data_IF_251034824706
#
_entry.id   IF_251034824706
#
_cell.length_a   1.000
_cell.length_b   1.000
_cell.length_c   1.000
_cell.angle_alpha   90.00
_cell.angle_beta   90.00
_cell.angle_gamma   90.00
#
_symmetry.space_group_name_H-M   'P 1'
#
loop_
_entity.id
_entity.type
_entity.pdbx_description
1 polymer ?
#
# COMPACT_ATOMS: atom_id res chain seq x y z
N UNK A 1 -38.37 -34.95 -36.51
CA UNK A 1 -37.94 -34.70 -35.15
C UNK A 1 -36.52 -34.79 -34.61
N UNK A 2 -35.74 -34.93 -36.02
CA UNK A 2 -34.51 -35.41 -35.48
C UNK A 2 -33.76 -33.71 -36.22
N UNK A 3 -34.49 -32.56 -37.33
CA UNK A 3 -33.89 -31.52 -37.29
C UNK A 3 -34.40 -30.78 -36.57
N UNK A 4 -35.22 -30.58 -35.60
CA UNK A 4 -35.60 -29.59 -34.69
C UNK A 4 -34.53 -29.80 -33.51
N UNK A 5 -34.36 -31.06 -33.06
CA UNK A 5 -33.22 -31.35 -31.97
C UNK A 5 -31.90 -31.33 -32.47
N UNK A 6 -31.27 -30.97 -33.60
CA UNK A 6 -30.02 -30.57 -34.09
C UNK A 6 -29.87 -29.17 -34.11
N UNK A 7 -31.06 -28.37 -34.10
CA UNK A 7 -31.27 -27.10 -34.42
C UNK A 7 -31.05 -26.78 -33.14
N UNK A 8 -31.99 -26.89 -31.73
CA UNK A 8 -32.01 -26.40 -30.75
C UNK A 8 -30.16 -26.96 -29.57
N UNK A 9 -30.16 -27.93 -30.32
CA UNK A 9 -28.52 -28.57 -29.56
C UNK A 9 -27.36 -27.04 -30.14
N UNK A 10 -27.24 -27.20 -31.59
CA UNK A 10 -26.61 -25.75 -32.45
C UNK A 10 -26.65 -24.59 -31.59
N UNK A 11 -27.76 -24.71 -31.33
CA UNK A 11 -28.14 -22.92 -30.72
C UNK A 11 -27.73 -23.18 -29.07
N UNK A 12 -27.90 -24.43 -28.12
CA UNK A 12 -27.17 -24.07 -27.32
C UNK A 12 -25.69 -24.05 -27.04
N UNK A 13 -24.87 -24.61 -27.66
CA UNK A 13 -23.78 -25.01 -27.76
C UNK A 13 -23.31 -23.75 -28.72
N UNK A 14 -23.68 -22.91 -29.25
CA UNK A 14 -23.55 -21.37 -29.59
C UNK A 14 -23.62 -20.56 -28.76
N UNK A 15 -24.53 -20.35 -28.06
CA UNK A 15 -24.51 -19.62 -26.60
C UNK A 15 -23.72 -19.89 -25.81
N UNK A 16 -23.48 -21.13 -25.05
CA UNK A 16 -22.63 -21.59 -24.47
C UNK A 16 -21.54 -21.33 -24.77
N UNK A 17 -20.65 -20.97 -26.34
CA UNK A 17 -19.39 -20.54 -26.98
C UNK A 17 -19.62 -18.82 -26.57
N UNK A 18 -20.97 -18.19 -26.85
CA UNK A 18 -20.92 -17.41 -26.64
C UNK A 18 -20.17 -16.34 -25.18
N UNK A 19 -20.91 -17.09 -24.35
CA UNK A 19 -20.68 -17.06 -22.86
C UNK A 19 -19.40 -17.12 -22.10
N UNK A 20 -18.59 -17.81 -22.74
CA UNK A 20 -17.28 -18.47 -22.33
C UNK A 20 -16.43 -17.17 -23.56
N UNK A 21 -16.60 -17.08 -24.03
CA UNK A 21 -15.96 -15.94 -25.36
C UNK A 21 -15.80 -14.46 -24.30
N UNK A 22 -17.31 -14.30 -23.74
CA UNK A 22 -17.72 -13.49 -23.07
C UNK A 22 -16.58 -13.13 -21.64
N UNK A 23 -16.34 -14.11 -21.23
CA UNK A 23 -15.79 -14.54 -19.44
C UNK A 23 -14.17 -14.20 -20.41
N UNK A 24 -13.62 -15.11 -21.64
CA UNK A 24 -12.55 -14.80 -21.48
C UNK A 24 -11.93 -13.22 -21.75
N UNK A 25 -12.77 -12.96 -22.85
CA UNK A 25 -12.32 -11.37 -23.18
C UNK A 25 -12.58 -10.36 -22.12
N UNK A 26 -13.52 -10.40 -20.93
CA UNK A 26 -13.64 -9.67 -19.32
C UNK A 26 -12.08 -10.11 -18.82
N UNK A 27 -11.75 -11.45 -19.01
CA UNK A 27 -10.54 -11.98 -18.33
C UNK A 27 -9.30 -11.04 -18.94
N UNK A 28 -8.84 -11.34 -20.08
CA UNK A 28 -7.98 -10.91 -21.01
C UNK A 28 -7.28 -9.39 -21.51
N UNK A 29 -8.71 -9.08 -21.32
CA UNK A 29 -8.84 -7.36 -21.99
C UNK A 29 -8.48 -6.93 -21.12
N UNK A 30 -8.38 -6.96 -19.80
CA UNK A 30 -7.91 -5.77 -18.30
C UNK A 30 -6.64 -6.23 -18.25
N UNK A 31 -6.14 -7.84 -18.35
CA UNK A 31 -5.27 -8.38 -18.04
C UNK A 31 -4.33 -7.90 -18.83
N UNK A 32 -4.40 -7.56 -20.23
CA UNK A 32 -3.16 -7.21 -21.64
C UNK A 32 -3.27 -5.64 -21.22
N UNK A 33 -4.00 -5.04 -20.96
CA UNK A 33 -4.22 -3.36 -20.55
C UNK A 33 -3.04 -3.42 -19.01
N UNK A 34 -3.30 -4.30 -17.75
CA UNK A 34 -2.43 -4.24 -16.92
C UNK A 34 -1.29 -4.35 -17.21
N UNK A 35 -0.82 -5.27 -18.21
CA UNK A 35 0.67 -6.05 -18.55
C UNK A 35 1.26 -4.73 -19.32
N UNK A 36 0.39 -4.09 -20.16
CA UNK A 36 0.87 -2.47 -20.86
C UNK A 36 1.18 -1.43 -19.93
N UNK A 37 0.34 -1.85 -19.04
CA UNK A 37 0.44 -0.12 -18.27
C UNK A 37 1.40 -0.23 -17.64
N UNK A 38 2.65 0.64 -17.40
CA UNK A 38 3.32 1.39 -16.38
C UNK A 38 3.46 1.54 -14.99
N UNK A 39 2.33 2.05 -14.72
CA UNK A 39 1.66 2.03 -13.29
C UNK A 39 0.92 0.89 -12.86
N UNK A 40 1.23 0.06 -12.22
CA UNK A 40 0.57 -1.50 -11.48
C UNK A 40 -0.03 -1.09 -10.23
N UNK A 41 -1.15 -0.47 -10.15
CA UNK A 41 -1.66 -1.03 -8.90
C UNK A 41 -2.65 -1.77 -8.71
N UNK A 42 -2.44 -2.98 -7.47
CA UNK A 42 -3.13 -3.88 -7.53
C UNK A 42 -4.23 -4.06 -7.30
N UNK A 43 -5.23 -2.78 -6.79
CA UNK A 43 -6.57 -2.32 -7.07
C UNK A 43 -7.16 -3.25 -8.58
N UNK A 44 -6.31 -3.00 -9.43
CA UNK A 44 -6.95 -2.97 -11.09
C UNK A 44 -7.36 -4.48 -11.04
N UNK A 45 -6.39 -5.77 -10.33
CA UNK A 45 -6.69 -6.99 -10.54
C UNK A 45 -8.03 -7.22 -9.64
N UNK A 46 -8.99 -6.34 -9.01
CA UNK A 46 -9.90 -7.03 -8.45
C UNK A 46 -10.83 -6.91 -9.47
N UNK A 47 -11.44 -6.17 -10.07
CA UNK A 47 -12.22 -6.65 -11.20
C UNK A 47 -12.37 -8.10 -12.15
N UNK A 48 -10.56 -8.95 -11.95
CA UNK A 48 -10.77 -10.40 -12.76
C UNK A 48 -10.98 -11.11 -11.94
N UNK A 49 -11.35 -11.29 -10.96
CA UNK A 49 -11.89 -11.95 -9.80
C UNK A 49 -13.36 -12.67 -10.25
N UNK A 50 -14.27 -12.02 -10.73
CA UNK A 50 -15.11 -12.12 -11.22
C UNK A 50 -15.24 -13.01 -12.20
N UNK A 51 -14.67 -12.74 -12.96
CA UNK A 51 -15.03 -13.56 -14.23
C UNK A 51 -13.89 -14.98 -14.15
N UNK A 52 -13.15 -14.91 -13.06
CA UNK A 52 -12.33 -16.08 -12.78
C UNK A 52 -13.27 -17.40 -12.00
N UNK A 53 -13.76 -16.65 -11.18
CA UNK A 53 -14.57 -17.37 -10.66
C UNK A 53 -16.13 -17.93 -10.86
N UNK A 54 -16.70 -17.55 -11.81
CA UNK A 54 -17.58 -18.16 -12.66
C UNK A 54 -16.48 -18.75 -13.97
N UNK A 55 -16.29 -18.61 -14.26
CA UNK A 55 -15.09 -20.03 -15.22
C UNK A 55 -14.50 -20.94 -14.67
N UNK A 56 -14.45 -21.20 -12.99
CA UNK A 56 -14.28 -22.21 -12.24
C UNK A 56 -15.35 -22.57 -11.38
N UNK A 57 -16.96 -22.23 -11.16
CA UNK A 57 -18.28 -22.20 -11.09
C UNK A 57 -18.42 -23.34 -11.86
N UNK A 58 -18.44 -23.40 -13.27
CA UNK A 58 -18.96 -24.19 -14.08
C UNK A 58 -18.62 -25.73 -14.19
N UNK A 59 -17.24 -26.19 -13.92
CA UNK A 59 -16.69 -27.31 -13.57
C UNK A 59 -16.42 -27.95 -12.48
N UNK A 60 -16.77 -26.90 -10.79
CA UNK A 60 -17.00 -27.43 -10.07
C UNK A 60 -18.86 -27.70 -9.94
N UNK A 61 -19.56 -26.72 -10.58
CA UNK A 61 -21.26 -27.39 -10.47
C UNK A 61 -21.08 -28.61 -11.06
N UNK A 62 -20.03 -29.46 -11.95
CA UNK A 62 -20.47 -30.91 -12.94
C UNK A 62 -19.54 -31.88 -11.87
N UNK A 63 -19.06 -31.26 -10.98
CA UNK A 63 -18.45 -32.60 -9.75
C UNK A 63 -19.52 -33.07 -8.78
N UNK A 64 -19.61 -34.01 -9.37
CA UNK A 64 -21.15 -35.29 -8.76
C UNK A 64 -20.46 -35.22 -7.18
N UNK A 65 -19.45 -35.44 -6.85
CA UNK A 65 -18.95 -35.34 -5.28
C UNK A 65 -19.05 -34.25 -4.71
N UNK A 66 -19.86 -33.00 -5.31
CA UNK A 66 -19.88 -31.80 -4.79
C UNK A 66 -21.51 -31.60 -4.46
N UNK A 67 -22.03 -31.94 -4.17
CA UNK A 67 -23.24 -31.91 -3.74
C UNK A 67 -23.59 -32.18 -2.05
N UNK A 68 -24.91 -31.03 -2.14
CA UNK A 68 -25.67 -30.95 -0.74
C UNK A 68 -24.33 -30.73 0.52
N UNK A 69 -24.13 -31.61 1.38
CA UNK A 69 -23.38 -31.48 2.24
C UNK A 69 -22.49 -31.36 2.29
N UNK A 70 -21.39 -32.20 1.26
CA UNK A 70 -19.83 -32.09 0.96
C UNK A 70 -20.01 -30.58 0.36
N UNK A 71 -20.82 -30.30 -0.52
CA UNK A 71 -20.64 -28.82 -1.01
C UNK A 71 -20.30 -27.59 0.18
N UNK A 72 -21.07 -27.73 0.56
CA UNK A 72 -21.27 -26.82 1.91
C UNK A 72 -20.35 -27.10 3.28
N UNK A 73 -19.53 -28.46 3.41
CA UNK A 73 -18.39 -28.15 3.96
C UNK A 73 -17.26 -28.04 3.57
N UNK A 74 -17.03 -28.29 2.02
CA UNK A 74 -16.24 -27.83 1.46
C UNK A 74 -15.62 -26.58 1.44
N UNK A 75 -16.61 -25.71 0.89
CA UNK A 75 -17.14 -24.31 1.05
C UNK A 75 -17.04 -24.07 2.76
N UNK A 76 -17.07 -24.37 4.11
CA UNK A 76 -16.94 -23.89 5.30
C UNK A 76 -15.48 -23.99 5.19
N UNK A 77 -14.75 -25.17 5.38
CA UNK A 77 -13.46 -25.32 5.32
C UNK A 77 -12.59 -24.85 4.44
N UNK A 78 -13.05 -24.45 3.06
CA UNK A 78 -11.72 -23.58 2.66
C UNK A 78 -12.10 -21.41 3.28
N UNK A 79 -13.15 -21.41 4.15
CA UNK A 79 -13.80 -20.18 3.71
C UNK A 79 -13.06 -19.92 5.69
N UNK A 80 -12.86 -21.37 6.06
CA UNK A 80 -12.24 -20.84 7.40
C UNK A 80 -10.44 -21.10 7.60
N UNK A 81 -10.04 -22.06 6.86
CA UNK A 81 -8.34 -22.03 6.21
C UNK A 81 -8.27 -20.54 6.00
N UNK A 82 -8.93 -20.00 5.08
CA UNK A 82 -8.55 -18.23 4.49
C UNK A 82 -8.83 -16.98 5.55
N UNK A 83 -9.75 -17.20 6.59
CA UNK A 83 -9.80 -16.52 7.74
C UNK A 83 -8.70 -16.90 8.73
N UNK A 84 -8.65 -18.11 9.11
CA UNK A 84 -7.10 -18.69 9.82
C UNK A 84 -6.54 -17.96 9.11
N UNK A 85 -5.70 -18.39 8.18
CA UNK A 85 -4.46 -17.49 7.01
C UNK A 85 -4.39 -15.83 7.72
N UNK A 86 -5.84 -15.11 7.23
CA UNK A 86 -5.38 -13.94 7.08
C UNK A 86 -5.51 -13.43 8.79
N UNK A 87 -5.76 -14.01 9.90
CA UNK A 87 -5.86 -13.60 10.89
C UNK A 87 -4.28 -13.73 11.39
N UNK A 88 -3.64 -14.86 11.15
CA UNK A 88 -2.42 -15.42 11.02
C UNK A 88 -1.43 -14.54 10.52
N UNK A 89 -1.72 -14.03 9.41
CA UNK A 89 -0.68 -12.85 8.51
C UNK A 89 -1.15 -11.51 9.44
N UNK A 90 -2.13 -11.27 9.86
CA UNK A 90 -3.04 -10.14 10.68
C UNK A 90 -1.92 -9.62 11.99
N UNK A 91 -2.04 -10.86 12.81
CA UNK A 91 -1.47 -10.79 13.84
C UNK A 91 0.41 -11.00 13.86
N UNK A 92 1.37 -11.68 12.42
CA UNK A 92 2.32 -11.44 12.04
C UNK A 92 3.31 -10.26 12.26
N UNK A 93 4.25 -10.23 12.61
CA UNK A 93 5.30 -9.34 13.72
C UNK A 93 5.69 -9.34 12.22
N UNK A 94 5.42 -7.84 11.44
CA UNK A 94 6.02 -7.20 10.36
C UNK A 94 6.78 -5.62 10.42
N UNK A 95 7.35 -5.36 9.95
CA UNK A 95 8.46 -4.48 10.19
C UNK A 95 7.70 -3.40 9.59
N UNK A 96 6.68 -3.56 8.87
CA UNK A 96 5.71 -2.52 8.29
C UNK A 96 4.71 -2.35 8.62
N UNK A 97 4.67 -2.74 10.33
CA UNK A 97 3.39 -2.67 11.16
C UNK A 97 3.40 -1.20 11.71
N UNK A 98 2.73 -0.29 11.04
CA UNK A 98 2.26 1.24 11.64
C UNK A 98 1.82 1.32 13.05
N UNK A 99 1.57 0.12 13.61
CA UNK A 99 1.01 0.08 14.83
C UNK A 99 2.24 0.09 16.01
N UNK A 100 3.36 -0.29 15.78
CA UNK A 100 4.37 -0.15 16.28
C UNK A 100 5.47 0.84 16.34
N UNK A 101 5.31 1.14 15.15
CA UNK A 101 5.56 2.79 14.73
C UNK A 101 5.34 3.68 15.58
N UNK A 102 3.44 3.83 15.35
CA UNK A 102 3.01 4.47 15.94
C UNK A 102 2.92 4.27 17.53
N UNK A 103 3.38 3.76 18.17
CA UNK A 103 3.63 3.25 19.61
C UNK A 103 4.74 4.04 19.84
N UNK A 104 6.15 3.80 19.10
CA UNK A 104 6.69 4.52 19.65
C UNK A 104 7.49 5.92 19.38
N UNK A 105 6.64 6.53 17.98
CA UNK A 105 6.34 8.37 17.47
C UNK A 105 5.24 8.71 18.91
N UNK A 106 4.20 7.98 19.25
CA UNK A 106 3.18 8.30 20.14
C UNK A 106 4.56 8.96 21.75
N UNK A 107 5.47 7.95 22.11
CA UNK A 107 6.15 8.10 23.12
C UNK A 107 7.25 9.18 23.31
N UNK A 108 7.53 9.61 22.02
CA UNK A 108 8.62 10.28 21.26
C UNK A 108 8.10 12.05 21.39
N UNK A 109 6.37 11.99 20.59
CA UNK A 109 5.48 13.37 20.40
C UNK A 109 5.00 13.75 21.89
N UNK A 110 5.07 12.55 22.93
CA UNK A 110 4.21 13.24 24.54
C UNK A 110 5.53 14.40 24.72
N UNK A 111 6.72 13.65 24.66
CA UNK A 111 7.80 15.04 25.28
C UNK A 111 7.90 15.68 24.47
N UNK A 112 7.65 16.10 22.98
CA UNK A 112 8.28 16.84 21.59
C UNK A 112 6.52 17.09 21.15
N UNK A 113 6.02 17.70 20.84
CA UNK A 113 4.88 17.94 20.73
C UNK A 113 4.52 18.35 19.29
N UNK A 114 4.06 18.19 18.16
CA UNK A 114 4.29 17.99 16.97
C UNK A 114 2.84 18.02 15.95
N UNK A 115 2.62 18.80 15.78
CA UNK A 115 1.43 19.06 14.03
C UNK A 115 1.46 17.87 13.06
N UNK A 116 2.86 18.15 12.90
CA UNK A 116 2.83 17.22 11.52
C UNK A 116 4.02 16.57 11.74
N UNK A 117 4.29 15.34 10.76
CA UNK A 117 5.44 14.71 11.06
C UNK A 117 5.40 14.17 9.39
N UNK A 118 6.57 14.54 8.88
CA UNK A 118 7.56 14.40 7.37
C UNK A 118 8.26 13.23 7.35
N UNK A 119 8.55 12.44 5.89
CA UNK A 119 9.24 11.42 6.11
C UNK A 119 9.75 11.86 5.03
N UNK A 120 11.21 12.11 5.49
CA UNK A 120 12.51 12.35 4.13
C UNK A 120 12.92 11.73 3.65
N UNK A 121 13.23 11.77 2.19
CA UNK A 121 13.69 10.61 1.10
C UNK A 121 13.08 9.07 1.47
N UNK A 122 12.45 8.81 1.82
CA UNK A 122 10.83 7.87 1.89
C UNK A 122 9.92 7.66 1.59
N UNK A 123 9.13 7.38 1.34
CA UNK A 123 7.49 7.20 1.38
C UNK A 123 7.26 7.31 2.60
N UNK A 124 5.98 7.83 2.94
CA UNK A 124 5.52 8.00 3.94
C UNK A 124 4.45 6.94 4.58
N UNK A 125 4.86 6.37 5.54
CA UNK A 125 3.80 5.83 5.87
C UNK A 125 2.14 6.24 6.84
N UNK A 126 1.27 5.89 5.67
CA UNK A 126 0.24 6.94 5.52
C UNK A 126 -0.96 5.57 6.28
N UNK A 127 -0.24 4.52 6.55
CA UNK A 127 -1.22 3.87 8.00
C UNK A 127 -1.21 4.57 9.37
N UNK A 128 -0.18 5.53 9.56
CA UNK A 128 0.38 6.05 10.92
C UNK A 128 -1.49 6.96 10.92
N UNK A 129 -2.31 7.37 9.96
CA UNK A 129 -3.10 8.07 9.79
C UNK A 129 -4.17 7.69 10.88
N UNK A 130 -4.34 6.15 11.11
CA UNK A 130 -5.20 5.23 11.76
C UNK A 130 -4.78 5.78 13.01
N UNK A 131 -3.67 6.05 13.44
CA UNK A 131 -3.51 5.93 14.84
C UNK A 131 -2.97 6.97 15.38
N UNK A 132 -2.59 7.79 15.15
CA UNK A 132 -2.17 9.34 15.18
C UNK A 132 -2.79 10.35 14.80
N UNK A 133 -3.12 11.34 15.17
CA UNK A 133 -3.47 12.79 14.82
C UNK A 133 -3.08 13.96 14.06
N UNK A 134 -1.44 13.15 14.49
CA UNK A 134 -0.58 14.32 12.91
C UNK A 134 -0.88 14.33 11.83
N UNK A 135 -0.78 15.34 11.21
CA UNK A 135 -0.80 15.23 9.44
C UNK A 135 0.79 14.67 8.78
N UNK A 136 0.84 13.06 8.59
CA UNK A 136 1.45 12.62 8.08
C UNK A 136 1.98 13.13 5.96
N UNK A 137 3.10 13.67 5.88
CA UNK A 137 3.39 14.16 4.66
C UNK A 137 4.93 13.54 4.40
N UNK A 138 5.47 13.70 2.95
CA UNK A 138 6.46 13.15 2.81
C UNK A 138 7.44 14.39 1.64
N UNK A 139 8.76 14.12 2.23
CA UNK A 139 9.66 15.17 1.27
C UNK A 139 10.17 13.76 0.65
N UNK A 140 9.99 14.27 -0.85
CA UNK A 140 10.78 13.46 -1.89
C UNK A 140 11.73 14.28 -1.99
N UNK A 141 12.85 13.23 -1.51
CA UNK A 141 14.20 13.94 -1.47
C UNK A 141 15.37 12.57 -2.26
N UNK A 142 16.22 12.84 -3.56
CA UNK A 142 16.75 11.38 -4.10
C UNK A 142 17.65 10.77 -3.06
N UNK A 143 17.61 9.69 -3.01
CA UNK A 143 18.26 9.14 -1.67
C UNK A 143 19.49 8.86 -1.91
N UNK A 144 20.21 8.75 -3.50
CA UNK A 144 21.56 8.58 -4.03
C UNK A 144 22.48 10.07 -3.80
N UNK A 145 21.54 10.79 -3.85
CA UNK A 145 22.40 12.41 -4.26
C UNK A 145 21.21 13.36 -3.25
N UNK A 146 21.62 13.78 -2.46
CA UNK A 146 20.68 15.19 -1.33
C UNK A 146 21.20 16.09 -2.55
N UNK A 147 21.06 16.03 -3.51
CA UNK A 147 21.11 17.25 -4.51
C UNK A 147 19.81 17.23 -4.94
N UNK A 148 19.61 18.98 -4.80
CA UNK A 148 18.25 19.22 -5.15
C UNK A 148 17.88 19.65 -6.84
N UNK A 149 18.54 18.63 -7.38
CA UNK A 149 18.22 19.04 -8.95
C UNK A 149 17.19 18.11 -9.77
N UNK A 150 16.23 17.73 -9.01
CA UNK A 150 14.82 17.10 -9.75
C UNK A 150 13.63 17.59 -9.43
N UNK A 151 13.72 17.99 -7.96
CA UNK A 151 11.86 17.89 -7.71
C UNK A 151 12.03 18.68 -6.41
N UNK A 152 12.98 19.34 -6.18
CA UNK A 152 12.70 20.61 -4.51
C UNK A 152 13.76 20.86 -4.86
N UNK A 153 13.71 22.94 -5.32
CA UNK A 153 15.43 23.37 -5.45
C UNK A 153 15.11 24.00 -3.82
N UNK A 154 16.15 24.37 -3.47
CA UNK A 154 16.73 24.72 -2.51
C UNK A 154 15.77 25.61 -1.52
N UNK A 155 15.73 26.78 -2.56
CA UNK A 155 14.26 27.94 -2.09
C UNK A 155 13.10 27.40 -1.40
N UNK A 156 12.51 26.03 -1.80
CA UNK A 156 11.64 25.51 -2.04
C UNK A 156 11.78 24.77 -0.24
N UNK A 157 12.68 23.87 -0.16
CA UNK A 157 13.09 23.16 1.04
C UNK A 157 13.10 24.51 2.11
N UNK A 158 14.13 25.24 2.29
CA UNK A 158 13.86 25.92 3.16
C UNK A 158 12.85 26.99 3.66
N UNK A 159 11.69 27.12 2.52
CA UNK A 159 10.17 27.92 2.52
C UNK A 159 9.40 26.75 3.09
N UNK A 160 9.54 25.69 2.80
CA UNK A 160 9.03 23.91 3.71
C UNK A 160 9.24 24.19 4.87
N UNK A 161 10.85 23.94 5.50
CA UNK A 161 11.03 24.06 6.72
C UNK A 161 10.98 25.33 7.43
N UNK A 162 10.70 26.46 6.79
CA UNK A 162 10.23 27.56 7.60
C UNK A 162 9.24 27.92 8.12
N UNK A 163 8.23 27.50 7.43
CA UNK A 163 6.91 27.64 7.76
C UNK A 163 6.08 26.65 8.04
N UNK A 164 7.35 25.94 8.53
CA UNK A 164 6.56 24.52 9.79
C UNK A 164 6.91 24.62 10.75
N UNK A 165 6.65 25.56 11.89
CA UNK A 165 6.80 25.62 13.08
C UNK A 165 7.02 24.38 14.15
N UNK A 166 5.64 23.50 14.29
CA UNK A 166 5.14 22.26 15.02
C UNK A 166 5.54 21.37 14.11
N UNK A 167 6.67 21.01 13.23
CA UNK A 167 7.10 19.60 12.74
C UNK A 167 8.32 18.90 13.04
N UNK A 168 8.04 17.71 13.16
CA UNK A 168 8.94 16.72 13.17
C UNK A 168 9.39 15.84 11.78
N UNK A 169 10.51 15.91 11.76
CA UNK A 169 11.34 15.25 10.28
C UNK A 169 11.54 13.71 10.57
N UNK A 170 11.14 12.85 9.71
CA UNK A 170 11.57 11.33 10.21
C UNK A 170 12.57 10.98 9.15
N UNK A 171 13.78 10.44 9.17
CA UNK A 171 14.68 10.36 8.14
C UNK A 171 15.38 9.20 8.31
N UNK A 172 16.07 8.07 7.30
CA UNK A 172 17.00 7.61 7.52
C UNK A 172 18.54 8.17 8.25
N UNK A 173 19.44 7.33 8.65
CA UNK A 173 20.51 7.33 9.71
C UNK A 173 21.57 7.95 8.45
N UNK A 174 21.63 7.36 7.82
CA UNK A 174 22.37 7.66 6.48
C UNK A 174 22.51 9.25 6.08
N UNK A 175 20.70 9.76 5.82
CA UNK A 175 20.92 11.15 5.68
C UNK A 175 20.79 11.85 6.08
N UNK A 176 20.85 11.50 7.32
CA UNK A 176 20.92 12.72 8.51
C UNK A 176 21.99 13.79 8.39
N UNK A 177 23.33 13.55 8.30
CA UNK A 177 24.53 14.62 7.86
C UNK A 177 24.06 15.39 6.93
N UNK A 178 23.47 15.37 5.22
CA UNK A 178 23.04 16.21 4.65
C UNK A 178 21.95 16.39 5.14
N UNK A 179 20.73 16.24 5.66
CA UNK A 179 19.41 17.11 6.15
C UNK A 179 20.27 18.19 7.02
N UNK A 180 20.85 17.33 7.89
CA UNK A 180 21.22 18.66 9.40
C UNK A 180 21.99 19.82 8.22
N UNK A 181 23.01 19.41 7.06
CA UNK A 181 23.78 20.77 7.15
C UNK A 181 22.66 21.15 5.94
N UNK A 182 21.58 20.92 5.12
CA UNK A 182 20.59 21.18 4.66
C UNK A 182 19.47 22.38 5.58
N UNK A 183 19.39 22.04 6.43
CA UNK A 183 18.55 23.02 7.81
C UNK A 183 19.53 24.15 7.84
N UNK A 184 21.08 23.66 8.37
CA UNK A 184 21.96 24.87 8.87
C UNK A 184 21.69 26.01 7.19
N UNK A 185 21.96 25.37 6.61
CA UNK A 185 22.25 26.42 5.08
C UNK A 185 20.99 26.89 4.78
N UNK A 186 19.83 26.37 5.29
CA UNK A 186 18.63 27.45 5.32
C UNK A 186 18.42 28.57 6.61
N UNK A 187 19.98 28.22 7.04
CA UNK A 187 19.83 29.13 8.48
C UNK A 187 19.06 28.85 9.61
N UNK A 188 18.33 27.64 9.64
CA UNK A 188 17.53 27.22 10.88
C UNK A 188 18.74 25.59 11.67
N UNK A 189 17.92 25.80 12.82
CA UNK A 189 19.25 24.81 13.28
C UNK A 189 18.33 23.46 13.89
N UNK A 190 19.11 22.61 13.84
CA UNK A 190 17.84 20.98 13.98
C UNK A 190 18.23 20.03 15.43
N UNK A 191 17.37 19.97 16.12
CA UNK A 191 17.50 19.26 17.25
C UNK A 191 17.40 17.84 17.16
N UNK A 192 17.93 16.82 17.23
CA UNK A 192 17.67 15.32 17.87
C UNK A 192 16.86 14.98 18.73
N UNK A 193 15.72 14.45 18.14
CA UNK A 193 14.66 14.16 19.64
C UNK A 193 14.51 12.76 20.33
N UNK A 194 14.70 11.91 19.08
CA UNK A 194 15.25 10.79 19.29
C UNK A 194 15.48 9.52 18.11
N UNK A 195 15.08 7.74 17.94
CA UNK A 195 15.35 7.17 16.78
C UNK A 195 14.01 6.35 17.21
N UNK A 196 13.26 5.82 15.82
CA UNK A 196 12.34 4.95 16.09
C UNK A 196 13.11 4.03 15.04
N UNK A 197 12.86 2.50 15.31
CA UNK A 197 13.06 1.16 14.54
C UNK A 197 11.86 0.97 13.27
N UNK A 198 11.86 1.56 11.68
CA UNK A 198 11.13 0.71 10.73
C UNK A 198 11.41 0.21 9.75
N UNK A 199 10.70 -0.47 9.13
CA UNK A 199 10.67 -1.16 7.93
C UNK A 199 12.71 -1.82 7.80
N UNK A 200 12.77 -2.13 8.59
CA UNK A 200 14.47 -2.86 8.86
C UNK A 200 15.61 -1.78 9.46
N UNK A 201 15.07 -0.66 9.31
CA UNK A 201 15.62 1.01 9.39
C UNK A 201 15.33 1.72 10.54
N UNK A 202 16.91 2.24 10.64
CA UNK A 202 16.81 2.97 12.18
C UNK A 202 16.44 4.67 11.60
N UNK A 203 15.30 5.07 12.11
CA UNK A 203 15.00 6.18 11.86
C UNK A 203 15.08 7.30 12.78
N UNK A 204 15.49 8.59 12.54
CA UNK A 204 16.24 9.46 13.61
C UNK A 204 15.05 10.75 13.05
N UNK A 205 14.15 10.89 14.49
CA UNK A 205 13.93 12.14 14.70
C UNK A 205 14.46 13.64 14.73
N UNK A 206 13.72 14.14 14.10
CA UNK A 206 14.81 15.95 13.91
C UNK A 206 13.53 16.89 14.40
N UNK A 207 13.50 17.82 14.86
CA UNK A 207 12.97 18.72 15.21
C UNK A 207 13.74 20.05 14.31
N UNK A 208 12.84 20.85 14.10
CA UNK A 208 13.58 22.64 13.76
C UNK A 208 13.49 23.26 14.87
N UNK A 209 15.14 23.18 15.28
CA UNK A 209 15.18 24.39 17.07
C UNK A 209 14.85 25.56 16.71
N UNK A 210 14.27 25.75 18.08
CA UNK A 210 13.57 27.06 18.08
C UNK A 210 14.89 27.93 17.76
N UNK A 211 15.11 28.38 16.83
CA UNK A 211 16.08 29.79 16.51
C UNK A 211 15.61 30.68 17.95
N UNK A 212 16.46 30.72 18.27
CA UNK A 212 17.04 32.03 19.39
C UNK A 212 17.13 33.33 18.69
N UNK A 213 15.97 33.93 18.37
CA UNK A 213 15.45 35.13 18.48
C UNK A 213 16.92 36.44 19.42
#
# INVERSE_FOLDING_TARGET
GSVNAYRTLRGRLRERDRHWLLLCYWLLVPLAIFFLARSRLQLYVLPLFVPMALMMARPLARWRGLEGRRAVTVIALTALTLLGLKATLAYWPSDRDSRQLASQLRQQLATHPADEIIFVGMRPFYGLNVYLSQRIDGLEIDERRFDYSTHVTRDELCGEISRRERTVYLLRQRLLVDFERAVVDCGQQSARLGSVHADGHDLVLLAPGAGTR
#
